data_IF_297933609159
#
_entry.id   IF_297933609159
#
_cell.length_a   1.000
_cell.length_b   1.000
_cell.length_c   1.000
_cell.angle_alpha   90.00
_cell.angle_beta   90.00
_cell.angle_gamma   90.00
#
_symmetry.space_group_name_H-M   'P 1'
#
loop_
_entity.id
_entity.type
_entity.pdbx_description
1 polymer ?
2 polymer ?
3 non-polymer ?
4 non-polymer ?
5 non-polymer ?
6 non-polymer ?
7 water ?
#
# COMPACT_ATOMS: atom_id res chain seq x y z
N UNK A 9 23.01 0.28 12.50
CA UNK A 9 21.82 -0.58 12.76
C UNK A 9 20.57 -0.08 11.99
N UNK A 10 20.45 1.23 11.89
CA UNK A 10 19.33 1.83 11.17
C UNK A 10 19.82 2.10 9.75
N UNK A 11 20.24 1.03 9.07
CA UNK A 11 20.78 1.13 7.71
C UNK A 11 19.73 1.27 6.60
N UNK A 12 18.46 1.31 6.97
CA UNK A 12 17.41 1.44 5.97
C UNK A 12 17.35 0.27 5.00
N UNK A 13 17.33 0.56 3.71
CA UNK A 13 17.27 -0.49 2.70
C UNK A 13 18.57 -1.28 2.60
N UNK A 14 19.63 -0.77 3.21
CA UNK A 14 20.91 -1.45 3.19
C UNK A 14 21.72 -1.23 1.92
N UNK A 15 22.83 -1.96 1.81
CA UNK A 15 23.70 -1.85 0.65
C UNK A 15 22.99 -2.30 -0.64
N UNK A 16 22.94 -1.42 -1.66
CA UNK A 16 22.30 -1.74 -2.93
C UNK A 16 22.82 -3.05 -3.51
N UNK A 17 21.89 -3.94 -3.84
CA UNK A 17 22.24 -5.25 -4.39
C UNK A 17 22.90 -5.15 -5.78
N UNK A 18 23.71 -6.15 -6.11
CA UNK A 18 24.40 -6.21 -7.40
C UNK A 18 23.63 -7.12 -8.36
N UNK A 19 23.34 -6.62 -9.55
CA UNK A 19 22.62 -7.41 -10.55
C UNK A 19 23.54 -8.46 -11.16
N UNK A 20 23.01 -9.68 -11.31
CA UNK A 20 23.77 -10.79 -11.87
C UNK A 20 24.41 -10.42 -13.20
N UNK A 21 25.54 -11.04 -13.49
CA UNK A 21 26.23 -10.75 -14.73
C UNK A 21 26.99 -9.44 -14.70
N UNK A 22 27.35 -8.98 -13.49
CA UNK A 22 28.10 -7.75 -13.28
C UNK A 22 27.49 -6.57 -14.01
N UNK A 23 26.16 -6.48 -13.97
CA UNK A 23 25.46 -5.40 -14.65
C UNK A 23 25.31 -4.17 -13.76
N UNK A 24 26.21 -4.01 -12.81
CA UNK A 24 26.16 -2.86 -11.93
C UNK A 24 25.10 -2.95 -10.85
N UNK A 25 25.08 -1.97 -9.93
CA UNK A 25 24.09 -1.98 -8.85
C UNK A 25 22.69 -1.71 -9.38
N UNK A 26 21.72 -2.40 -8.81
CA UNK A 26 20.33 -2.25 -9.23
C UNK A 26 19.89 -0.78 -9.11
N UNK A 27 20.34 -0.10 -8.07
CA UNK A 27 19.99 1.30 -7.83
C UNK A 27 21.01 1.94 -6.92
N UNK A 28 20.91 3.25 -6.70
CA UNK A 28 21.84 3.92 -5.81
C UNK A 28 21.07 4.83 -4.86
N UNK A 29 21.61 5.05 -3.67
CA UNK A 29 20.94 5.87 -2.65
C UNK A 29 20.35 7.19 -3.14
N UNK A 30 21.00 7.84 -4.10
CA UNK A 30 20.52 9.11 -4.61
C UNK A 30 19.13 9.02 -5.24
N UNK A 31 18.64 7.80 -5.42
CA UNK A 31 17.33 7.61 -6.02
C UNK A 31 16.22 7.55 -4.95
N UNK A 32 16.62 7.59 -3.69
CA UNK A 32 15.69 7.54 -2.56
C UNK A 32 15.46 8.95 -2.00
N UNK A 33 14.20 9.27 -1.71
CA UNK A 33 13.85 10.57 -1.13
C UNK A 33 14.37 10.61 0.31
N UNK A 34 14.50 11.81 0.86
CA UNK A 34 15.01 11.98 2.23
C UNK A 34 13.90 12.30 3.23
N UNK A 35 13.90 11.58 4.36
CA UNK A 35 12.89 11.75 5.39
C UNK A 35 13.50 12.00 6.77
N UNK A 36 12.69 12.54 7.68
CA UNK A 36 13.18 12.88 9.02
C UNK A 36 13.26 11.75 10.02
N UNK A 37 12.92 10.54 9.62
CA UNK A 37 12.94 9.45 10.58
C UNK A 37 13.92 8.35 10.24
N UNK A 38 14.27 7.52 11.24
CA UNK A 38 15.20 6.41 11.02
C UNK A 38 14.43 5.17 10.58
N UNK A 39 15.13 4.20 9.99
CA UNK A 39 14.52 2.96 9.55
C UNK A 39 15.53 1.81 9.59
N UNK A 40 15.03 0.62 9.90
CA UNK A 40 15.82 -0.58 9.95
C UNK A 40 15.37 -1.42 8.74
N UNK A 41 16.26 -2.25 8.18
CA UNK A 41 15.92 -3.08 7.02
C UNK A 41 14.95 -4.24 7.26
N UNK A 42 14.07 -4.48 6.28
CA UNK A 42 13.15 -5.62 6.38
C UNK A 42 13.97 -6.84 5.93
N UNK A 43 13.77 -8.00 6.56
CA UNK A 43 14.53 -9.20 6.15
C UNK A 43 14.26 -9.65 4.71
N UNK A 44 15.31 -9.94 3.93
CA UNK A 44 15.22 -10.47 2.55
C UNK A 44 15.63 -11.93 2.69
N UNK A 45 14.68 -12.82 2.44
CA UNK A 45 14.92 -14.24 2.60
C UNK A 45 14.34 -15.10 1.50
N UNK A 46 14.65 -16.40 1.57
CA UNK A 46 14.15 -17.37 0.64
C UNK A 46 12.86 -17.94 1.20
N UNK A 47 11.94 -18.22 0.29
CA UNK A 47 10.65 -18.79 0.64
C UNK A 47 10.85 -20.11 1.37
N UNK A 48 12.00 -20.75 1.20
CA UNK A 48 12.25 -22.01 1.89
C UNK A 48 12.83 -21.80 3.28
N UNK A 49 13.26 -20.57 3.55
CA UNK A 49 13.84 -20.21 4.84
C UNK A 49 12.80 -20.27 5.97
N UNK A 50 13.08 -21.06 7.02
CA UNK A 50 12.16 -21.19 8.15
C UNK A 50 11.85 -19.85 8.80
N UNK A 51 12.80 -18.92 8.75
CA UNK A 51 12.63 -17.60 9.33
C UNK A 51 11.55 -16.82 8.59
N UNK A 52 11.48 -16.99 7.27
CA UNK A 52 10.48 -16.28 6.45
C UNK A 52 9.08 -16.78 6.82
N UNK A 53 8.95 -18.10 7.00
CA UNK A 53 7.67 -18.68 7.35
C UNK A 53 7.25 -18.15 8.72
N UNK A 54 8.22 -18.04 9.61
CA UNK A 54 8.02 -17.54 10.98
C UNK A 54 7.55 -16.07 11.01
N UNK A 55 8.15 -15.25 10.15
CA UNK A 55 7.78 -13.85 10.08
C UNK A 55 6.35 -13.70 9.59
N UNK A 56 5.97 -14.43 8.55
CA UNK A 56 4.63 -14.33 7.99
C UNK A 56 3.58 -14.76 9.02
N UNK A 57 3.92 -15.83 9.74
CA UNK A 57 3.05 -16.34 10.77
C UNK A 57 2.85 -15.30 11.88
N UNK A 58 3.92 -14.62 12.28
CA UNK A 58 3.83 -13.64 13.36
C UNK A 58 3.40 -12.30 12.79
N UNK A 59 2.86 -12.33 11.58
CA UNK A 59 2.43 -11.10 10.94
C UNK A 59 3.47 -10.00 10.97
N UNK A 60 4.65 -10.32 10.47
CA UNK A 60 5.72 -9.34 10.37
C UNK A 60 6.16 -9.31 8.93
N UNK A 61 6.54 -8.13 8.42
CA UNK A 61 6.97 -8.03 7.03
C UNK A 61 8.22 -8.82 6.72
N UNK A 62 8.30 -9.28 5.48
CA UNK A 62 9.46 -10.02 5.00
C UNK A 62 9.43 -9.89 3.49
N UNK A 63 10.60 -9.75 2.89
CA UNK A 63 10.69 -9.73 1.44
C UNK A 63 11.15 -11.13 1.00
N UNK A 64 10.33 -11.83 0.20
CA UNK A 64 10.64 -13.16 -0.36
C UNK A 64 11.26 -12.95 -1.74
N UNK A 65 12.45 -13.49 -1.93
CA UNK A 65 13.16 -13.26 -3.19
C UNK A 65 13.01 -14.30 -4.29
N UNK A 66 12.50 -15.49 -3.96
CA UNK A 66 12.38 -16.55 -4.95
C UNK A 66 11.08 -17.34 -4.91
N UNK A 67 9.94 -16.65 -4.82
CA UNK A 67 8.66 -17.35 -4.79
C UNK A 67 8.19 -17.71 -6.22
N UNK A 68 8.64 -16.95 -7.23
CA UNK A 68 8.19 -17.15 -8.62
C UNK A 68 6.68 -16.86 -8.68
N UNK A 69 6.19 -16.12 -7.68
CA UNK A 69 4.76 -15.77 -7.58
C UNK A 69 4.21 -15.23 -8.90
N UNK A 70 4.86 -14.22 -9.49
CA UNK A 70 4.37 -13.65 -10.73
C UNK A 70 5.40 -13.85 -11.85
N UNK A 71 6.07 -14.99 -11.82
CA UNK A 71 7.11 -15.29 -12.82
C UNK A 71 6.66 -14.90 -14.26
N UNK A 72 5.49 -15.40 -14.73
CA UNK A 72 5.00 -15.07 -16.08
C UNK A 72 4.86 -13.57 -16.38
N UNK A 73 4.61 -12.75 -15.36
CA UNK A 73 4.47 -11.31 -15.59
C UNK A 73 5.81 -10.55 -15.64
N UNK A 74 6.90 -11.22 -15.28
CA UNK A 74 8.20 -10.54 -15.31
C UNK A 74 8.57 -10.01 -16.68
N UNK A 75 7.88 -10.52 -17.70
CA UNK A 75 8.16 -10.06 -19.07
C UNK A 75 7.25 -8.89 -19.45
N UNK A 76 6.24 -8.61 -18.62
CA UNK A 76 5.32 -7.51 -18.88
C UNK A 76 6.01 -6.16 -19.01
N UNK A 77 5.41 -5.30 -19.82
CA UNK A 77 5.89 -3.95 -20.05
C UNK A 77 4.78 -3.22 -20.80
N UNK A 78 4.92 -1.91 -20.95
CA UNK A 78 3.89 -1.13 -21.62
C UNK A 78 3.47 -1.69 -22.98
N UNK A 79 4.43 -2.05 -23.83
CA UNK A 79 4.10 -2.56 -25.15
C UNK A 79 3.31 -3.86 -25.08
N UNK A 80 3.86 -4.83 -24.37
CA UNK A 80 3.20 -6.12 -24.22
C UNK A 80 1.80 -5.97 -23.67
N UNK A 81 1.66 -5.18 -22.62
CA UNK A 81 0.35 -4.99 -21.98
C UNK A 81 -0.66 -4.30 -22.90
N UNK A 82 -0.23 -3.24 -23.56
CA UNK A 82 -1.10 -2.51 -24.45
C UNK A 82 -1.61 -3.39 -25.59
N UNK A 83 -0.99 -4.55 -25.75
CA UNK A 83 -1.34 -5.46 -26.83
C UNK A 83 -2.17 -6.67 -26.38
N UNK A 84 -2.22 -6.92 -25.07
CA UNK A 84 -2.95 -8.06 -24.57
C UNK A 84 -3.82 -7.82 -23.34
N UNK A 85 -3.79 -6.61 -22.79
CA UNK A 85 -4.56 -6.33 -21.59
C UNK A 85 -6.05 -6.14 -21.82
N UNK A 86 -6.44 -5.84 -23.06
CA UNK A 86 -7.85 -5.68 -23.36
C UNK A 86 -8.31 -4.26 -23.67
N UNK A 87 -9.61 -4.10 -23.86
CA UNK A 87 -10.20 -2.80 -24.17
C UNK A 87 -11.05 -2.25 -23.04
N UNK A 88 -10.92 -2.85 -21.86
CA UNK A 88 -11.68 -2.39 -20.70
C UNK A 88 -11.17 -1.06 -20.20
N UNK A 89 -11.88 -0.45 -19.26
CA UNK A 89 -11.45 0.85 -18.74
C UNK A 89 -10.46 0.70 -17.59
N UNK A 90 -9.49 1.61 -17.55
CA UNK A 90 -8.48 1.60 -16.50
C UNK A 90 -8.49 2.89 -15.72
N UNK A 91 -8.56 2.80 -14.39
CA UNK A 91 -8.56 3.99 -13.54
C UNK A 91 -7.15 4.59 -13.53
N UNK A 92 -7.05 5.84 -13.98
CA UNK A 92 -5.76 6.51 -14.03
C UNK A 92 -5.84 7.83 -13.26
N UNK A 93 -5.01 7.97 -12.24
CA UNK A 93 -4.99 9.16 -11.40
C UNK A 93 -3.96 10.14 -11.92
N UNK A 94 -4.34 11.41 -11.90
CA UNK A 94 -3.47 12.49 -12.37
C UNK A 94 -3.25 13.51 -11.26
N UNK A 95 -2.01 13.94 -11.10
CA UNK A 95 -1.68 14.92 -10.07
C UNK A 95 -0.51 15.79 -10.48
N UNK A 96 -0.44 16.98 -9.90
CA UNK A 96 0.66 17.89 -10.20
C UNK A 96 1.74 17.76 -9.14
N UNK A 97 1.61 16.75 -8.29
CA UNK A 97 2.58 16.50 -7.22
C UNK A 97 3.02 15.03 -7.27
N UNK A 98 4.13 14.70 -6.64
CA UNK A 98 4.59 13.32 -6.64
C UNK A 98 3.77 12.45 -5.68
N UNK A 99 3.08 13.09 -4.73
CA UNK A 99 2.28 12.35 -3.76
C UNK A 99 0.88 12.04 -4.24
N UNK A 100 0.57 10.75 -4.31
CA UNK A 100 -0.76 10.30 -4.73
C UNK A 100 -1.56 9.80 -3.53
N UNK A 101 -2.00 10.74 -2.70
CA UNK A 101 -2.78 10.40 -1.53
C UNK A 101 -4.11 9.77 -1.95
N UNK A 102 -4.40 8.60 -1.39
CA UNK A 102 -5.64 7.90 -1.69
C UNK A 102 -6.83 8.51 -0.92
N UNK A 103 -8.00 8.54 -1.57
CA UNK A 103 -9.21 9.06 -0.95
C UNK A 103 -10.43 8.26 -1.42
N UNK A 104 -11.41 8.13 -0.53
CA UNK A 104 -12.63 7.41 -0.82
C UNK A 104 -13.65 8.41 -1.32
N UNK A 105 -13.99 8.31 -2.60
CA UNK A 105 -14.95 9.22 -3.19
C UNK A 105 -16.34 9.16 -2.54
N UNK A 106 -16.70 7.99 -2.02
CA UNK A 106 -18.01 7.84 -1.38
C UNK A 106 -18.16 8.64 -0.10
N UNK A 107 -17.03 9.05 0.49
CA UNK A 107 -17.07 9.82 1.73
C UNK A 107 -16.89 11.31 1.48
N UNK A 108 -16.71 11.67 0.21
CA UNK A 108 -16.48 13.08 -0.13
C UNK A 108 -17.69 13.99 0.11
N UNK A 109 -18.87 13.39 0.25
CA UNK A 109 -20.08 14.14 0.48
C UNK A 109 -20.15 14.67 1.92
N UNK A 110 -19.60 13.91 2.87
CA UNK A 110 -19.61 14.32 4.28
C UNK A 110 -18.49 15.29 4.61
N UNK A 111 -17.64 15.56 3.64
CA UNK A 111 -16.54 16.50 3.80
C UNK A 111 -16.36 17.30 2.52
N UNK A 112 -17.25 18.27 2.33
CA UNK A 112 -17.23 19.12 1.13
C UNK A 112 -16.02 20.05 1.06
N UNK A 113 -15.32 20.21 2.18
CA UNK A 113 -14.14 21.08 2.22
C UNK A 113 -12.85 20.37 1.80
N UNK A 114 -12.96 19.10 1.42
CA UNK A 114 -11.80 18.33 0.99
C UNK A 114 -11.59 18.48 -0.51
N UNK A 115 -10.43 18.98 -0.91
CA UNK A 115 -10.10 19.17 -2.31
C UNK A 115 -8.94 18.26 -2.71
N UNK A 116 -9.25 17.12 -3.36
CA UNK A 116 -8.23 16.15 -3.81
C UNK A 116 -7.17 16.76 -4.70
N UNK A 117 -5.91 16.40 -4.46
CA UNK A 117 -4.80 16.91 -5.26
C UNK A 117 -4.58 16.03 -6.48
N UNK A 118 -5.33 14.94 -6.55
CA UNK A 118 -5.25 14.00 -7.66
C UNK A 118 -6.65 13.67 -8.14
N UNK A 119 -6.82 13.58 -9.46
CA UNK A 119 -8.11 13.29 -10.05
C UNK A 119 -8.07 11.96 -10.80
N UNK A 120 -9.16 11.20 -10.70
CA UNK A 120 -9.26 9.91 -11.38
C UNK A 120 -9.85 10.10 -12.77
N UNK A 121 -9.40 9.29 -13.72
CA UNK A 121 -9.89 9.36 -15.09
C UNK A 121 -9.86 7.99 -15.76
N UNK A 122 -11.01 7.49 -16.17
CA UNK A 122 -11.07 6.19 -16.85
C UNK A 122 -10.63 6.33 -18.30
N UNK A 123 -10.01 5.28 -18.82
CA UNK A 123 -9.55 5.28 -20.20
C UNK A 123 -9.04 3.90 -20.60
N UNK A 124 -8.74 3.74 -21.88
CA UNK A 124 -8.23 2.48 -22.40
C UNK A 124 -6.73 2.46 -22.18
N UNK A 125 -6.16 1.26 -22.05
CA UNK A 125 -4.72 1.14 -21.81
C UNK A 125 -3.92 1.93 -22.82
N UNK A 126 -4.28 1.80 -24.09
CA UNK A 126 -3.57 2.51 -25.16
C UNK A 126 -3.65 4.02 -24.96
N UNK A 127 -4.71 4.46 -24.30
CA UNK A 127 -4.89 5.88 -24.03
C UNK A 127 -3.92 6.30 -22.92
N UNK A 128 -3.71 5.40 -21.97
CA UNK A 128 -2.80 5.67 -20.86
C UNK A 128 -1.37 5.74 -21.38
N UNK A 129 -1.01 4.81 -22.26
CA UNK A 129 0.32 4.77 -22.83
C UNK A 129 0.57 6.00 -23.69
N UNK A 130 -0.47 6.41 -24.41
CA UNK A 130 -0.40 7.60 -25.25
C UNK A 130 -0.16 8.85 -24.41
N UNK A 131 -1.01 9.04 -23.40
CA UNK A 131 -0.91 10.20 -22.52
C UNK A 131 0.42 10.17 -21.78
N UNK A 132 0.91 8.96 -21.50
CA UNK A 132 2.18 8.81 -20.81
C UNK A 132 3.30 9.26 -21.75
N UNK A 133 3.19 8.87 -23.02
CA UNK A 133 4.19 9.25 -24.03
C UNK A 133 4.10 10.75 -24.27
N UNK A 134 2.87 11.25 -24.32
CA UNK A 134 2.63 12.67 -24.55
C UNK A 134 3.32 13.56 -23.51
N UNK A 135 3.44 13.05 -22.29
CA UNK A 135 4.07 13.80 -21.22
C UNK A 135 5.59 13.82 -21.36
N UNK A 136 6.18 12.65 -21.45
CA UNK A 136 7.63 12.54 -21.57
C UNK A 136 8.23 13.37 -22.70
N UNK A 137 7.52 13.43 -23.82
CA UNK A 137 7.99 14.16 -25.00
C UNK A 137 8.00 15.67 -24.81
N UNK A 138 6.86 16.22 -24.38
CA UNK A 138 6.76 17.66 -24.18
C UNK A 138 7.51 18.15 -22.95
N UNK A 139 8.07 17.22 -22.18
CA UNK A 139 8.80 17.60 -20.98
C UNK A 139 7.89 18.14 -19.89
N UNK A 140 6.62 17.73 -19.90
CA UNK A 140 5.69 18.20 -18.89
C UNK A 140 6.06 17.71 -17.50
N UNK A 141 5.30 18.13 -16.49
CA UNK A 141 5.59 17.72 -15.13
C UNK A 141 4.43 17.03 -14.43
N UNK A 142 3.30 16.88 -15.11
CA UNK A 142 2.17 16.22 -14.48
C UNK A 142 2.47 14.74 -14.35
N UNK A 143 2.07 14.14 -13.24
CA UNK A 143 2.33 12.73 -13.02
C UNK A 143 1.08 11.90 -13.18
N UNK A 144 1.26 10.65 -13.57
CA UNK A 144 0.15 9.72 -13.75
C UNK A 144 0.41 8.46 -12.94
N UNK A 145 -0.67 7.81 -12.51
CA UNK A 145 -0.54 6.57 -11.75
C UNK A 145 -1.74 5.68 -12.03
N UNK A 146 -1.53 4.63 -12.79
CA UNK A 146 -2.61 3.71 -13.10
C UNK A 146 -2.76 2.70 -11.95
N UNK A 147 -3.99 2.53 -11.49
CA UNK A 147 -4.31 1.60 -10.42
C UNK A 147 -5.64 0.94 -10.76
N UNK A 148 -5.57 -0.22 -11.38
CA UNK A 148 -6.76 -0.94 -11.80
C UNK A 148 -6.79 -2.39 -11.36
N UNK A 149 -7.95 -2.83 -10.90
CA UNK A 149 -8.14 -4.20 -10.46
C UNK A 149 -8.23 -5.11 -11.70
N UNK A 150 -7.53 -6.24 -11.66
CA UNK A 150 -7.55 -7.20 -12.75
C UNK A 150 -8.91 -7.87 -12.83
N UNK A 151 -9.65 -7.58 -13.89
CA UNK A 151 -10.99 -8.14 -14.08
C UNK A 151 -11.07 -9.14 -15.23
N UNK A 152 -12.29 -9.49 -15.62
CA UNK A 152 -12.50 -10.47 -16.69
C UNK A 152 -12.34 -9.94 -18.10
N UNK A 153 -12.06 -8.65 -18.25
CA UNK A 153 -11.91 -8.08 -19.58
C UNK A 153 -10.49 -8.11 -20.13
N UNK A 154 -9.57 -8.76 -19.42
CA UNK A 154 -8.18 -8.82 -19.88
C UNK A 154 -8.03 -9.84 -21.01
N UNK A 155 -7.08 -9.57 -21.92
CA UNK A 155 -6.83 -10.45 -23.04
C UNK A 155 -6.47 -11.88 -22.67
N UNK A 156 -6.46 -12.78 -23.64
CA UNK A 156 -6.15 -14.18 -23.39
C UNK A 156 -4.69 -14.41 -22.96
N UNK A 157 -3.77 -13.61 -23.49
CA UNK A 157 -2.37 -13.77 -23.12
C UNK A 157 -2.16 -13.40 -21.65
N UNK A 158 -2.81 -12.32 -21.22
CA UNK A 158 -2.70 -11.87 -19.84
C UNK A 158 -3.32 -12.92 -18.93
N UNK A 159 -4.44 -13.48 -19.36
CA UNK A 159 -5.10 -14.52 -18.59
C UNK A 159 -4.15 -15.72 -18.48
N UNK A 160 -3.42 -15.98 -19.55
CA UNK A 160 -2.47 -17.10 -19.57
C UNK A 160 -1.40 -16.87 -18.49
N UNK A 161 -0.85 -15.66 -18.50
CA UNK A 161 0.16 -15.28 -17.53
C UNK A 161 -0.38 -15.42 -16.11
N UNK A 162 -1.60 -14.96 -15.92
CA UNK A 162 -2.26 -15.01 -14.62
C UNK A 162 -2.30 -16.44 -14.12
N UNK A 163 -2.64 -17.35 -15.02
CA UNK A 163 -2.72 -18.78 -14.68
C UNK A 163 -1.35 -19.35 -14.34
N UNK A 164 -0.33 -18.74 -14.93
CA UNK A 164 1.03 -19.17 -14.67
C UNK A 164 1.57 -18.70 -13.32
N UNK A 165 0.83 -17.86 -12.56
CA UNK A 165 1.31 -17.39 -11.28
C UNK A 165 1.50 -18.59 -10.37
N UNK A 166 2.32 -18.45 -9.33
CA UNK A 166 2.56 -19.59 -8.43
C UNK A 166 1.46 -19.75 -7.37
N UNK A 167 0.31 -20.22 -7.83
CA UNK A 167 -0.85 -20.43 -6.94
C UNK A 167 -0.59 -21.53 -5.94
N UNK A 168 0.25 -22.49 -6.29
CA UNK A 168 0.56 -23.56 -5.35
C UNK A 168 1.19 -23.00 -4.06
N UNK A 169 2.05 -22.00 -4.22
CA UNK A 169 2.72 -21.42 -3.06
C UNK A 169 1.78 -20.47 -2.27
N UNK A 170 1.20 -19.51 -2.97
CA UNK A 170 0.33 -18.56 -2.31
C UNK A 170 -0.93 -19.20 -1.68
N UNK A 171 -1.47 -20.22 -2.35
CA UNK A 171 -2.65 -20.91 -1.82
C UNK A 171 -2.31 -21.62 -0.53
N UNK A 172 -1.08 -22.12 -0.42
CA UNK A 172 -0.67 -22.80 0.80
C UNK A 172 -0.51 -21.76 1.92
N UNK A 173 -0.02 -20.58 1.56
CA UNK A 173 0.14 -19.50 2.53
C UNK A 173 -1.24 -19.16 3.07
N UNK A 174 -2.17 -18.87 2.15
CA UNK A 174 -3.53 -18.55 2.51
C UNK A 174 -4.09 -19.58 3.50
N UNK A 175 -3.83 -20.86 3.21
CA UNK A 175 -4.28 -21.94 4.06
C UNK A 175 -3.58 -21.99 5.39
N UNK A 176 -2.26 -21.93 5.37
CA UNK A 176 -1.48 -21.97 6.61
C UNK A 176 -1.79 -20.83 7.60
N UNK A 177 -2.06 -19.63 7.08
CA UNK A 177 -2.37 -18.48 7.93
C UNK A 177 -3.87 -18.39 8.24
N UNK A 178 -4.67 -19.28 7.65
CA UNK A 178 -6.09 -19.27 7.89
C UNK A 178 -6.80 -18.06 7.32
N UNK A 179 -6.13 -17.36 6.41
CA UNK A 179 -6.72 -16.17 5.82
C UNK A 179 -8.04 -16.46 5.12
N UNK A 180 -8.79 -15.40 4.87
CA UNK A 180 -10.06 -15.51 4.17
C UNK A 180 -9.76 -15.82 2.73
N UNK A 181 -10.46 -15.16 1.80
CA UNK A 181 -10.22 -15.44 0.39
C UNK A 181 -9.62 -14.23 -0.36
N UNK A 182 -9.03 -14.50 -1.52
CA UNK A 182 -8.44 -13.45 -2.34
C UNK A 182 -9.55 -12.53 -2.80
N UNK A 183 -9.49 -11.26 -2.40
CA UNK A 183 -10.51 -10.31 -2.78
C UNK A 183 -10.19 -9.67 -4.10
N UNK A 184 -8.90 -9.45 -4.36
CA UNK A 184 -8.55 -8.85 -5.64
C UNK A 184 -7.04 -8.78 -5.89
N UNK A 185 -6.69 -8.33 -7.09
CA UNK A 185 -5.30 -8.20 -7.50
C UNK A 185 -5.23 -6.83 -8.14
N UNK A 186 -4.48 -5.93 -7.54
CA UNK A 186 -4.39 -4.59 -8.09
C UNK A 186 -3.17 -4.45 -8.97
N UNK A 187 -3.39 -3.91 -10.17
CA UNK A 187 -2.31 -3.68 -11.11
C UNK A 187 -1.89 -2.24 -10.91
N UNK A 188 -0.60 -2.03 -10.65
CA UNK A 188 -0.07 -0.69 -10.44
C UNK A 188 1.05 -0.36 -11.42
N UNK A 189 0.88 0.73 -12.14
CA UNK A 189 1.90 1.13 -13.08
C UNK A 189 2.08 2.61 -12.85
N UNK A 190 3.28 3.00 -12.40
CA UNK A 190 3.51 4.41 -12.12
C UNK A 190 4.77 4.99 -12.71
N UNK A 191 4.87 6.30 -12.66
CA UNK A 191 6.05 6.96 -13.19
C UNK A 191 7.11 7.07 -12.07
N UNK A 192 8.36 7.18 -12.49
CA UNK A 192 9.46 7.34 -11.56
C UNK A 192 9.18 8.53 -10.64
N UNK A 193 9.51 8.42 -9.37
CA UNK A 193 9.26 9.53 -8.46
C UNK A 193 7.90 9.46 -7.78
N UNK A 194 6.95 8.75 -8.39
CA UNK A 194 5.61 8.59 -7.84
C UNK A 194 5.65 8.06 -6.39
N UNK A 195 4.79 8.61 -5.56
CA UNK A 195 4.72 8.21 -4.17
C UNK A 195 3.32 7.97 -3.67
N UNK A 196 3.14 6.87 -2.96
CA UNK A 196 1.85 6.62 -2.34
C UNK A 196 2.09 6.88 -0.84
N UNK A 197 1.45 7.94 -0.27
CA UNK A 197 1.58 8.33 1.15
C UNK A 197 1.21 7.17 2.07
N UNK A 198 1.82 7.18 3.27
CA UNK A 198 1.63 6.15 4.28
C UNK A 198 0.18 5.92 4.69
N UNK A 199 -0.18 4.65 4.76
CA UNK A 199 -1.54 4.27 5.12
C UNK A 199 -1.51 2.81 5.50
N UNK A 200 -2.64 2.31 6.01
CA UNK A 200 -2.71 0.91 6.38
C UNK A 200 -3.98 0.27 5.78
N UNK A 201 -4.00 -1.05 5.69
CA UNK A 201 -5.17 -1.72 5.13
C UNK A 201 -5.75 -2.76 6.06
N UNK A 202 -6.99 -3.12 5.83
CA UNK A 202 -7.66 -4.14 6.65
C UNK A 202 -7.56 -5.51 5.99
N UNK A 203 -6.62 -5.70 5.07
CA UNK A 203 -6.44 -7.00 4.43
C UNK A 203 -4.96 -7.42 4.44
N UNK A 204 -4.70 -8.72 4.27
CA UNK A 204 -3.33 -9.19 4.22
C UNK A 204 -2.87 -8.89 2.80
N UNK A 205 -1.60 -8.59 2.61
CA UNK A 205 -1.15 -8.26 1.25
C UNK A 205 0.22 -8.83 0.83
N UNK A 206 0.26 -9.52 -0.32
CA UNK A 206 1.50 -10.00 -0.90
C UNK A 206 1.63 -9.02 -2.05
N UNK A 207 2.73 -8.26 -2.03
CA UNK A 207 3.05 -7.19 -2.96
C UNK A 207 4.14 -7.73 -3.89
N UNK A 208 3.79 -8.00 -5.15
CA UNK A 208 4.69 -8.60 -6.14
C UNK A 208 5.26 -7.62 -7.13
N UNK A 209 6.56 -7.35 -7.01
CA UNK A 209 7.19 -6.39 -7.89
C UNK A 209 7.54 -7.03 -9.25
N UNK A 210 7.26 -6.30 -10.34
CA UNK A 210 7.44 -6.83 -11.70
C UNK A 210 8.41 -6.02 -12.55
N UNK A 211 8.24 -4.71 -12.58
CA UNK A 211 9.14 -3.87 -13.36
C UNK A 211 9.59 -2.70 -12.52
N UNK A 212 10.86 -2.33 -12.65
CA UNK A 212 11.36 -1.21 -11.88
C UNK A 212 11.56 -1.53 -10.40
N UNK A 213 11.92 -0.50 -9.64
CA UNK A 213 12.17 -0.69 -8.21
C UNK A 213 11.32 0.26 -7.39
N UNK A 214 10.86 -0.23 -6.25
CA UNK A 214 10.08 0.55 -5.33
C UNK A 214 10.66 0.47 -3.93
N UNK A 215 10.71 1.62 -3.26
CA UNK A 215 11.20 1.67 -1.88
C UNK A 215 9.91 1.63 -1.04
N UNK A 216 9.85 0.66 -0.14
CA UNK A 216 8.69 0.46 0.71
C UNK A 216 9.09 0.69 2.16
N UNK A 217 8.39 1.60 2.84
CA UNK A 217 8.67 1.90 4.26
C UNK A 217 7.43 1.53 5.09
N UNK A 218 7.58 0.55 5.99
CA UNK A 218 6.48 0.10 6.83
C UNK A 218 6.67 0.49 8.29
N UNK A 219 5.53 0.64 8.99
CA UNK A 219 5.53 0.95 10.41
C UNK A 219 4.54 -0.01 11.08
N UNK A 220 4.94 -0.59 12.23
CA UNK A 220 4.08 -1.53 12.93
C UNK A 220 2.78 -0.86 13.38
N UNK A 221 1.73 -1.66 13.59
CA UNK A 221 0.44 -1.10 14.01
C UNK A 221 0.54 -0.28 15.31
N UNK A 222 1.53 -0.60 16.16
CA UNK A 222 1.72 0.10 17.43
C UNK A 222 2.27 1.51 17.28
N UNK A 223 2.44 1.95 16.04
CA UNK A 223 2.91 3.30 15.77
C UNK A 223 1.69 4.19 15.44
N UNK A 224 0.50 3.69 15.69
CA UNK A 224 -0.71 4.46 15.43
C UNK A 224 -0.59 5.90 16.00
N UNK A 225 -0.11 6.02 17.25
CA UNK A 225 0.01 7.33 17.90
C UNK A 225 0.96 8.34 17.25
N UNK A 226 1.90 7.86 16.44
CA UNK A 226 2.86 8.72 15.75
C UNK A 226 2.45 9.08 14.33
N UNK A 227 1.44 8.38 13.78
CA UNK A 227 1.05 8.58 12.38
C UNK A 227 -0.27 9.34 12.09
N UNK A 228 -1.04 9.58 13.12
CA UNK A 228 -2.23 10.38 13.01
C UNK A 228 -3.12 10.17 11.78
N UNK A 229 -3.72 9.00 11.68
CA UNK A 229 -4.59 8.77 10.52
C UNK A 229 -5.76 9.76 10.56
N UNK A 230 -6.32 10.04 9.39
CA UNK A 230 -7.48 10.93 9.30
C UNK A 230 -8.66 10.27 10.03
N UNK A 231 -9.71 11.04 10.32
CA UNK A 231 -10.92 10.53 10.99
C UNK A 231 -11.48 9.43 10.07
N UNK A 232 -12.06 8.39 10.66
CA UNK A 232 -12.63 7.28 9.87
C UNK A 232 -13.62 7.70 8.78
N UNK A 233 -14.46 8.70 9.05
CA UNK A 233 -15.45 9.17 8.07
C UNK A 233 -14.88 10.10 7.03
N UNK A 234 -13.66 10.55 7.23
CA UNK A 234 -13.04 11.43 6.24
C UNK A 234 -12.65 10.59 5.01
N UNK A 235 -12.65 11.19 3.81
CA UNK A 235 -12.29 10.49 2.57
C UNK A 235 -10.91 9.81 2.66
N UNK A 236 -10.00 10.40 3.44
CA UNK A 236 -8.67 9.82 3.56
C UNK A 236 -8.50 8.86 4.75
N UNK A 237 -9.63 8.32 5.19
CA UNK A 237 -9.62 7.31 6.25
C UNK A 237 -8.45 6.29 5.95
N UNK A 238 -7.73 5.88 6.99
CA UNK A 238 -6.61 4.92 6.92
C UNK A 238 -5.28 5.52 6.43
N UNK A 239 -5.34 6.75 5.93
CA UNK A 239 -4.14 7.42 5.43
C UNK A 239 -3.55 8.29 6.56
N UNK A 240 -2.25 8.50 6.58
CA UNK A 240 -1.63 9.35 7.61
C UNK A 240 -1.85 10.81 7.23
N UNK A 241 -2.09 11.67 8.23
CA UNK A 241 -2.28 13.11 7.98
C UNK A 241 -0.92 13.83 7.87
N UNK A 242 0.15 13.18 8.34
CA UNK A 242 1.46 13.79 8.34
C UNK A 242 2.06 13.89 6.93
N UNK A 243 2.54 15.07 6.57
CA UNK A 243 3.16 15.27 5.27
C UNK A 243 4.62 14.90 5.51
N UNK A 244 4.99 13.71 5.05
CA UNK A 244 6.34 13.18 5.20
C UNK A 244 7.42 14.13 4.68
N UNK A 245 7.07 14.95 3.70
CA UNK A 245 8.02 15.89 3.13
C UNK A 245 8.17 17.16 3.99
N UNK A 246 7.19 17.45 4.85
CA UNK A 246 7.24 18.62 5.69
C UNK A 246 6.38 18.38 6.91
N UNK A 247 6.86 17.58 7.84
CA UNK A 247 6.19 17.19 9.09
C UNK A 247 5.84 18.37 9.99
N UNK A 248 4.54 18.54 10.27
CA UNK A 248 4.08 19.61 11.15
C UNK A 248 4.19 19.07 12.59
N UNK A 249 5.32 19.30 13.25
CA UNK A 249 5.53 18.78 14.60
C UNK A 249 4.66 19.38 15.68
N UNK A 250 4.03 20.52 15.38
CA UNK A 250 3.14 21.16 16.32
C UNK A 250 1.85 20.36 16.35
N UNK A 251 1.32 20.00 15.19
CA UNK A 251 0.09 19.21 15.22
C UNK A 251 0.37 17.74 15.49
N UNK A 252 1.50 17.25 15.00
CA UNK A 252 1.80 15.82 15.12
C UNK A 252 3.11 15.58 15.85
N UNK A 253 3.18 16.03 17.10
CA UNK A 253 4.40 15.87 17.88
C UNK A 253 5.03 14.47 17.89
N UNK A 254 4.22 13.44 18.10
CA UNK A 254 4.73 12.08 18.15
C UNK A 254 5.31 11.54 16.84
N UNK A 255 5.20 12.27 15.74
CA UNK A 255 5.80 11.79 14.51
C UNK A 255 7.34 11.86 14.64
N UNK A 256 7.81 12.50 15.72
CA UNK A 256 9.24 12.65 16.02
C UNK A 256 9.78 11.37 16.62
N UNK A 257 8.86 10.49 16.98
CA UNK A 257 9.23 9.24 17.59
C UNK A 257 9.05 8.08 16.64
N UNK A 258 8.63 8.34 15.41
CA UNK A 258 8.37 7.26 14.46
C UNK A 258 9.62 6.52 13.99
N UNK A 259 9.53 5.20 13.90
CA UNK A 259 10.65 4.40 13.41
C UNK A 259 10.14 3.36 12.38
N UNK A 260 10.61 3.42 11.14
CA UNK A 260 10.14 2.47 10.15
C UNK A 260 11.06 1.31 9.77
N UNK A 261 10.52 0.38 8.97
CA UNK A 261 11.21 -0.78 8.44
C UNK A 261 11.18 -0.59 6.91
N UNK A 262 12.33 -0.54 6.25
CA UNK A 262 12.30 -0.31 4.84
C UNK A 262 13.02 -1.34 3.99
N UNK A 263 12.78 -1.25 2.69
CA UNK A 263 13.42 -2.16 1.75
C UNK A 263 13.19 -1.67 0.34
N UNK A 264 13.96 -2.20 -0.59
CA UNK A 264 13.74 -1.83 -1.98
C UNK A 264 13.48 -3.12 -2.71
N UNK A 265 12.28 -3.23 -3.29
CA UNK A 265 11.95 -4.44 -4.02
C UNK A 265 12.10 -4.21 -5.52
N UNK A 266 12.51 -5.28 -6.21
CA UNK A 266 12.69 -5.24 -7.64
C UNK A 266 12.05 -6.44 -8.30
N UNK A 267 12.17 -6.56 -9.63
CA UNK A 267 11.57 -7.68 -10.36
C UNK A 267 11.80 -9.02 -9.70
N UNK A 268 10.70 -9.70 -9.33
CA UNK A 268 10.83 -11.02 -8.72
C UNK A 268 10.63 -11.09 -7.22
N UNK A 269 10.81 -9.95 -6.56
CA UNK A 269 10.64 -9.90 -5.12
C UNK A 269 9.16 -9.75 -4.79
N UNK A 270 8.79 -10.30 -3.65
CA UNK A 270 7.45 -10.25 -3.13
C UNK A 270 7.60 -9.80 -1.67
N UNK A 271 6.93 -8.70 -1.37
CA UNK A 271 6.93 -8.13 -0.02
C UNK A 271 5.62 -8.46 0.66
N UNK A 272 5.73 -9.10 1.81
CA UNK A 272 4.55 -9.41 2.59
C UNK A 272 4.27 -8.16 3.46
N UNK A 273 3.16 -7.48 3.21
CA UNK A 273 2.75 -6.30 4.01
C UNK A 273 1.62 -6.79 4.92
N UNK A 274 1.96 -7.10 6.20
CA UNK A 274 0.91 -7.59 7.10
C UNK A 274 -0.25 -6.61 7.25
N UNK A 275 -1.45 -7.14 7.54
CA UNK A 275 -2.68 -6.37 7.71
C UNK A 275 -2.47 -5.40 8.87
N UNK A 276 -2.96 -4.17 8.73
CA UNK A 276 -2.84 -3.12 9.77
C UNK A 276 -1.49 -2.44 9.76
N UNK A 277 -0.53 -3.02 9.07
CA UNK A 277 0.76 -2.35 9.03
C UNK A 277 0.74 -1.17 8.08
N UNK A 278 1.24 -0.04 8.56
CA UNK A 278 1.33 1.17 7.73
C UNK A 278 2.41 0.93 6.67
N UNK A 279 2.25 1.52 5.50
CA UNK A 279 3.23 1.41 4.46
C UNK A 279 3.19 2.62 3.55
N UNK A 280 4.39 3.09 3.23
CA UNK A 280 4.65 4.24 2.36
C UNK A 280 5.41 3.61 1.20
N UNK A 281 4.98 3.87 -0.04
CA UNK A 281 5.63 3.25 -1.21
C UNK A 281 5.99 4.31 -2.24
N UNK A 282 7.24 4.30 -2.67
CA UNK A 282 7.67 5.27 -3.65
C UNK A 282 8.48 4.63 -4.77
N UNK A 283 8.23 5.07 -6.01
CA UNK A 283 8.97 4.57 -7.16
C UNK A 283 10.28 5.35 -7.20
N UNK A 284 11.41 4.64 -7.22
CA UNK A 284 12.71 5.31 -7.23
C UNK A 284 12.80 6.45 -8.26
N UNK A 285 13.44 7.52 -7.85
CA UNK A 285 13.66 8.70 -8.70
C UNK A 285 14.51 8.28 -9.91
N UNK A 286 14.14 8.76 -11.07
CA UNK A 286 14.85 8.46 -12.32
C UNK A 286 15.09 6.96 -12.50
N UNK A 287 14.13 6.17 -12.04
CA UNK A 287 14.26 4.73 -12.16
C UNK A 287 13.38 4.16 -13.25
N UNK A 288 12.68 5.05 -13.95
CA UNK A 288 11.80 4.61 -15.01
C UNK A 288 10.45 4.20 -14.44
N UNK A 289 9.53 3.75 -15.30
CA UNK A 289 8.21 3.37 -14.82
C UNK A 289 8.31 2.13 -13.96
N UNK A 290 7.30 1.90 -13.14
CA UNK A 290 7.33 0.71 -12.28
C UNK A 290 6.03 -0.05 -12.45
N UNK A 291 6.11 -1.36 -12.28
CA UNK A 291 4.95 -2.16 -12.41
C UNK A 291 4.90 -3.11 -11.24
N UNK A 292 3.70 -3.25 -10.66
CA UNK A 292 3.52 -4.10 -9.49
C UNK A 292 2.14 -4.73 -9.58
N UNK A 293 1.99 -5.87 -8.92
CA UNK A 293 0.70 -6.50 -8.83
C UNK A 293 0.62 -6.99 -7.39
N UNK A 294 -0.49 -6.69 -6.69
CA UNK A 294 -0.68 -7.15 -5.29
C UNK A 294 -1.72 -8.23 -5.22
N UNK A 295 -1.76 -8.89 -4.07
CA UNK A 295 -2.70 -9.97 -3.81
C UNK A 295 -3.29 -9.62 -2.45
N UNK A 296 -4.51 -9.12 -2.44
CA UNK A 296 -5.22 -8.76 -1.21
C UNK A 296 -6.13 -9.89 -0.71
N UNK A 297 -5.84 -10.39 0.49
CA UNK A 297 -6.61 -11.47 1.11
C UNK A 297 -7.32 -10.99 2.39
N UNK A 298 -8.50 -11.53 2.66
CA UNK A 298 -9.21 -11.17 3.87
C UNK A 298 -8.47 -11.80 5.03
N UNK A 299 -8.41 -11.08 6.15
CA UNK A 299 -7.71 -11.63 7.30
C UNK A 299 -8.45 -12.81 7.91
N UNK A 300 -7.77 -13.51 8.81
CA UNK A 300 -8.39 -14.64 9.48
C UNK A 300 -9.59 -14.13 10.29
N UNK A 301 -10.53 -15.03 10.63
CA UNK A 301 -11.70 -14.64 11.41
C UNK A 301 -11.33 -14.17 12.83
N UNK A 302 -12.00 -13.13 13.31
CA UNK A 302 -11.75 -12.60 14.64
C UNK A 302 -12.03 -13.71 15.67
N UNK A 303 -11.10 -13.92 16.62
CA UNK A 303 -11.22 -14.95 17.65
C UNK A 303 -12.59 -14.99 18.35
N UNK A 304 -12.91 -16.13 18.96
CA UNK A 304 -14.17 -16.33 19.66
C UNK A 304 -14.17 -15.44 20.90
N UNK A 305 -13.18 -15.66 21.75
CA UNK A 305 -13.00 -14.89 22.97
C UNK A 305 -11.59 -14.28 22.91
N UNK A 306 -11.47 -13.00 23.24
CA UNK A 306 -10.19 -12.32 23.19
C UNK A 306 -9.33 -12.65 24.40
N UNK A 307 -8.02 -12.72 24.17
CA UNK A 307 -7.06 -13.01 25.23
C UNK A 307 -6.30 -11.73 25.52
N UNK A 308 -5.97 -11.52 26.79
CA UNK A 308 -5.24 -10.32 27.18
C UNK A 308 -3.80 -10.66 27.54
N UNK A 309 -2.87 -9.71 27.32
CA UNK A 309 -3.08 -8.37 26.77
C UNK A 309 -3.59 -8.35 25.32
N UNK A 310 -4.21 -7.24 24.94
CA UNK A 310 -4.74 -7.06 23.61
C UNK A 310 -3.64 -6.60 22.65
N UNK A 311 -3.67 -7.09 21.41
CA UNK A 311 -2.66 -6.69 20.43
C UNK A 311 -2.94 -5.28 19.88
N UNK A 312 -1.87 -4.61 19.43
CA UNK A 312 -2.00 -3.26 18.91
C UNK A 312 -3.08 -3.15 17.85
N UNK A 313 -3.10 -4.08 16.88
CA UNK A 313 -4.08 -4.02 15.80
C UNK A 313 -5.51 -4.18 16.30
N UNK A 314 -5.69 -4.90 17.40
CA UNK A 314 -7.02 -5.07 17.98
C UNK A 314 -7.55 -3.72 18.55
N UNK A 315 -6.66 -2.94 19.15
CA UNK A 315 -7.01 -1.63 19.71
C UNK A 315 -7.34 -0.69 18.56
N UNK A 316 -6.64 -0.81 17.46
CA UNK A 316 -6.94 0.00 16.30
C UNK A 316 -8.35 -0.36 15.79
N UNK A 317 -8.67 -1.65 15.78
CA UNK A 317 -9.98 -2.16 15.34
C UNK A 317 -11.08 -1.55 16.22
N UNK A 318 -10.82 -1.48 17.52
CA UNK A 318 -11.75 -0.93 18.48
C UNK A 318 -11.95 0.59 18.23
N UNK A 319 -10.86 1.35 18.12
CA UNK A 319 -11.01 2.78 17.88
C UNK A 319 -11.84 2.99 16.60
N UNK A 320 -11.48 2.32 15.51
CA UNK A 320 -12.25 2.46 14.29
C UNK A 320 -13.73 2.19 14.54
N UNK A 321 -14.05 1.12 15.27
CA UNK A 321 -15.46 0.80 15.51
C UNK A 321 -16.16 1.88 16.32
N UNK A 322 -15.48 2.42 17.34
CA UNK A 322 -16.07 3.49 18.15
C UNK A 322 -16.40 4.68 17.24
N UNK A 323 -15.48 5.06 16.36
CA UNK A 323 -15.73 6.18 15.47
C UNK A 323 -16.94 5.91 14.57
N UNK A 324 -17.00 4.72 14.00
CA UNK A 324 -18.12 4.33 13.10
C UNK A 324 -19.45 4.37 13.86
N UNK A 325 -19.47 3.77 15.05
CA UNK A 325 -20.68 3.73 15.86
C UNK A 325 -21.19 5.13 16.23
N UNK A 326 -20.27 6.00 16.63
CA UNK A 326 -20.61 7.36 17.00
C UNK A 326 -21.17 8.11 15.81
N UNK A 327 -20.60 7.90 14.64
CA UNK A 327 -21.08 8.58 13.45
C UNK A 327 -22.51 8.19 13.13
N UNK A 328 -22.86 6.94 13.39
CA UNK A 328 -24.22 6.48 13.11
C UNK A 328 -25.19 6.94 14.18
N UNK A 329 -24.78 6.88 15.45
CA UNK A 329 -25.62 7.30 16.57
C UNK A 329 -25.95 8.79 16.48
N UNK A 330 -24.92 9.61 16.30
CA UNK A 330 -25.10 11.05 16.21
C UNK A 330 -25.80 11.45 14.92
N UNK A 331 -25.87 10.52 13.98
CA UNK A 331 -26.51 10.78 12.71
C UNK A 331 -25.78 11.77 11.84
N UNK A 332 -24.53 12.05 12.20
CA UNK A 332 -23.73 12.99 11.45
C UNK A 332 -22.25 12.86 11.86
N UNK A 333 -21.38 12.47 10.91
CA UNK A 333 -19.96 12.30 11.19
C UNK A 333 -19.24 13.54 11.72
N UNK A 334 -19.66 14.75 11.33
CA UNK A 334 -18.98 15.96 11.82
C UNK A 334 -19.18 16.19 13.29
N UNK A 335 -20.14 15.48 13.88
CA UNK A 335 -20.38 15.63 15.30
C UNK A 335 -19.53 14.67 16.14
N UNK A 336 -18.80 13.75 15.49
CA UNK A 336 -17.98 12.78 16.20
C UNK A 336 -16.90 13.45 17.04
N UNK A 337 -16.13 14.34 16.44
CA UNK A 337 -15.08 15.04 17.17
C UNK A 337 -15.57 15.82 18.38
N UNK A 338 -16.58 16.71 18.25
CA UNK A 338 -17.05 17.47 19.42
C UNK A 338 -17.46 16.52 20.56
N UNK A 339 -18.22 15.46 20.26
CA UNK A 339 -18.60 14.51 21.32
C UNK A 339 -17.35 13.88 21.95
N UNK A 340 -16.40 13.42 21.13
CA UNK A 340 -15.18 12.78 21.70
C UNK A 340 -14.44 13.76 22.61
N UNK A 341 -14.29 15.01 22.19
CA UNK A 341 -13.59 16.01 23.01
C UNK A 341 -14.30 16.27 24.34
N UNK A 342 -15.63 16.36 24.27
CA UNK A 342 -16.46 16.58 25.45
C UNK A 342 -16.23 15.43 26.40
N UNK A 343 -16.16 14.21 25.85
CA UNK A 343 -15.92 13.05 26.72
C UNK A 343 -14.63 13.10 27.50
N UNK A 344 -13.54 13.56 26.87
CA UNK A 344 -12.26 13.51 27.56
C UNK A 344 -11.78 14.79 28.25
N UNK A 345 -12.15 15.96 27.72
CA UNK A 345 -11.65 17.19 28.32
C UNK A 345 -11.95 17.27 29.79
N UNK A 346 -10.90 17.34 30.58
CA UNK A 346 -11.08 17.47 32.01
C UNK A 346 -11.51 16.18 32.69
N UNK A 347 -11.57 15.10 31.92
CA UNK A 347 -12.01 13.82 32.48
C UNK A 347 -10.99 12.69 32.25
N UNK A 348 -10.36 12.65 31.08
CA UNK A 348 -9.38 11.62 30.76
C UNK A 348 -8.05 12.17 30.27
N UNK A 349 -7.94 13.49 30.12
CA UNK A 349 -6.69 14.08 29.64
C UNK A 349 -6.00 14.99 30.67
N UNK B 7 -18.23 -7.61 20.14
CA UNK B 7 -17.61 -7.64 18.78
C UNK B 7 -17.01 -6.28 18.42
N UNK B 8 -16.29 -5.66 19.36
CA UNK B 8 -15.68 -4.36 19.13
C UNK B 8 -14.33 -4.53 18.42
N UNK B 9 -13.80 -5.75 18.49
CA UNK B 9 -12.54 -6.08 17.83
C UNK B 9 -12.81 -6.52 16.39
N UNK B 10 -14.07 -6.55 16.00
CA UNK B 10 -14.44 -6.94 14.64
C UNK B 10 -13.88 -5.90 13.67
N UNK B 11 -13.62 -6.31 12.44
CA UNK B 11 -13.06 -5.39 11.47
C UNK B 11 -13.62 -5.62 10.08
N UNK B 12 -13.41 -4.66 9.19
CA UNK B 12 -13.89 -4.74 7.83
C UNK B 12 -12.73 -5.20 6.94
N UNK B 13 -12.73 -4.81 5.67
CA UNK B 13 -11.66 -5.23 4.78
C UNK B 13 -11.33 -4.13 3.77
N UNK B 14 -11.32 -2.89 4.22
CA UNK B 14 -11.05 -1.80 3.29
C UNK B 14 -9.57 -1.61 2.98
N UNK B 15 -9.30 -1.22 1.74
CA UNK B 15 -7.93 -1.00 1.28
C UNK B 15 -7.95 0.19 0.34
N UNK B 16 -6.77 0.57 -0.16
CA UNK B 16 -6.66 1.69 -1.07
C UNK B 16 -7.14 1.36 -2.49
N UNK B 17 -8.36 0.85 -2.59
CA UNK B 17 -8.99 0.49 -3.86
C UNK B 17 -10.51 0.34 -3.68
N UNK B 18 -11.28 0.70 -4.72
CA UNK B 18 -12.74 0.59 -4.68
C UNK B 18 -13.19 -0.82 -4.30
N UNK B 19 -14.22 -0.91 -3.46
CA UNK B 19 -14.71 -2.21 -3.04
C UNK B 19 -15.43 -2.91 -4.19
X LIG C 1 -1.80 -0.12 0.72
X LIG D 1 2.58 19.73 -18.12
X LIG D 1 2.63 18.26 -18.05
X LIG D 1 3.15 20.18 -19.40
X LIG D 1 1.17 20.19 -18.03
X LIG D 1 3.37 20.31 -17.02
X LIG E 1 11.94 11.92 -10.62
X LIG E 1 11.96 10.54 -11.15
X LIG E 1 13.29 12.27 -10.13
X LIG E 1 11.52 12.85 -11.69
X LIG E 1 10.97 12.01 -9.51
X LIG F 1 -1.03 -1.68 -1.55
X LIG F 1 -0.81 -2.62 -2.32
X LIG F 1 -1.65 -1.90 -0.51
X LIG F 1 -0.58 -0.26 -1.89
X LIG F 1 -0.90 0.64 -1.13
X LIG F 1 0.22 -0.02 -3.01
X LIG F 1 0.39 1.27 -3.48
X LIG F 1 1.66 1.46 -4.32
X LIG F 1 2.01 2.59 -4.67
X LIG F 1 2.35 0.51 -4.67
X LIG G 1 0.49 13.90 2.38
X LIG G 1 1.66 14.60 2.32
X LIG G 1 -0.26 14.22 3.69
X LIG G 1 -0.61 15.62 3.72
X LIG G 1 -1.52 13.44 3.71
X LIG G 1 -2.17 13.69 4.85
#
# INVERSE_FOLDING_TARGET
>A
MAATAAEAVASGSGEPREEAGALGPAWDESQLRSYSFPTRPIPRLSQSDPRAEELIENEEPVVLTDTNLVYPALKWDLEYLQENIGNGDFSVYSASTHKFLYYDEKKMANFQNFKPRSNREEMKFHEFVEKLQDIQQRGGEERLYLQQTLNDTVGRKIVMDFLGFNWNWINKQQGKRGWGQLTSNLLLIGMEGNVTPAHYGEQQNFFAQIKGYKRCILFPPDQFECLYPYPVHHPCDRQSQVDFDNPDYERFPNFQNVVGYETVVGPGDVLYIPMYWWHHIESLLNGGITITVNFWYKGAPTPKRIEYPLKAHQKVAIMRNIEKMLGEALGNPQEVGPLLNTMIKGRYN
>B
DESGLPQLTSYDCEVNAPI
>C hetero
1 ZN ZN
>D hetero
1 SO4 S O1 O2 O3 O4
>E hetero
1 SO4 S O1 O2 O3 O4
>F hetero
1 AKG C1 O1 O2 C2 O5 C3 C4 C5 O3 O4
>G hetero
1 GOL C1 O1 C2 O2 C3 O3
#
